data_IF_350524124793
#
_entry.id   IF_350524124793
#
_cell.length_a   1.000
_cell.length_b   1.000
_cell.length_c   1.000
_cell.angle_alpha   90.00
_cell.angle_beta   90.00
_cell.angle_gamma   90.00
#
_symmetry.space_group_name_H-M   'P 1'
#
loop_
_entity.id
_entity.type
_entity.pdbx_description
1 polymer ?
#
# COMPACT_ATOMS: atom_id res chain seq x y z
N UNK A 1 12.34 22.92 -8.53
CA UNK A 1 11.77 21.54 -8.18
C UNK A 1 11.63 21.38 -7.09
N UNK A 2 10.71 20.53 -6.29
CA UNK A 2 10.84 19.66 -4.36
C UNK A 2 12.10 19.66 -4.50
N UNK A 3 12.24 19.60 -3.50
CA UNK A 3 13.86 19.08 -2.80
C UNK A 3 12.91 17.67 -2.58
N UNK A 4 14.47 16.43 -2.22
CA UNK A 4 13.45 15.19 -2.06
C UNK A 4 13.52 15.34 -0.55
N UNK A 5 12.75 14.80 -0.58
CA UNK A 5 11.82 14.13 1.44
C UNK A 5 11.59 12.60 1.44
N UNK A 6 11.65 11.97 2.99
CA UNK A 6 11.15 11.13 3.14
C UNK A 6 9.82 10.89 3.48
N UNK A 7 8.58 10.78 2.95
CA UNK A 7 7.54 11.14 3.29
C UNK A 7 7.01 10.43 4.45
N UNK A 8 6.39 11.27 5.36
CA UNK A 8 6.29 10.19 6.77
C UNK A 8 4.95 9.40 6.17
N UNK A 9 4.10 8.02 6.84
CA UNK A 9 3.13 7.58 6.41
C UNK A 9 2.21 7.80 7.57
N UNK A 10 1.26 7.79 7.36
CA UNK A 10 0.16 8.12 8.66
C UNK A 10 -0.70 6.96 8.83
N UNK A 11 -1.55 6.56 9.51
CA UNK A 11 -2.60 5.30 9.51
C UNK A 11 -3.83 6.13 8.85
N UNK A 12 -4.29 5.54 8.46
CA UNK A 12 -5.75 6.13 7.07
C UNK A 12 -6.84 5.50 7.52
N UNK A 13 -6.92 4.59 8.41
CA UNK A 13 -7.96 3.99 8.81
C UNK A 13 -8.31 3.13 9.83
N UNK A 14 -9.26 2.72 10.47
CA UNK A 14 -9.79 1.86 11.83
C UNK A 14 -8.94 0.20 11.88
N UNK A 15 -8.82 0.11 10.22
CA UNK A 15 -8.11 -1.36 10.34
C UNK A 15 -5.99 -0.97 10.63
N UNK A 16 -5.86 0.24 10.71
CA UNK A 16 -4.56 0.06 11.07
C UNK A 16 -3.56 0.45 9.73
N UNK A 17 -4.35 0.75 8.40
CA UNK A 17 -3.47 0.67 6.76
C UNK A 17 -2.53 2.18 7.00
N UNK A 18 -1.33 2.05 6.54
CA UNK A 18 -0.80 3.04 5.98
C UNK A 18 -1.06 3.88 4.92
N UNK A 19 -0.74 5.55 4.91
CA UNK A 19 -0.93 6.26 3.27
C UNK A 19 -0.72 7.26 3.66
N UNK A 20 0.08 8.01 2.10
CA UNK A 20 0.94 8.49 1.86
C UNK A 20 0.25 9.65 0.87
N UNK A 21 0.45 11.23 1.04
CA UNK A 21 0.00 12.19 0.25
C UNK A 21 1.34 12.52 -0.58
N UNK A 22 0.71 11.83 -2.37
CA UNK A 22 1.60 11.96 -3.31
C UNK A 22 1.33 13.29 -4.25
N UNK A 23 2.19 13.61 -4.76
CA UNK A 23 1.81 14.87 -5.75
C UNK A 23 2.67 14.48 -7.01
N UNK A 24 1.84 14.27 -8.08
CA UNK A 24 2.63 14.19 -9.67
C UNK A 24 1.81 15.57 -10.54
N UNK A 25 3.04 16.22 -10.91
CA UNK A 25 2.42 17.44 -11.48
C UNK A 25 1.58 18.27 -11.02
N UNK A 26 1.71 18.56 -9.75
CA UNK A 26 0.34 19.48 -9.07
C UNK A 26 -0.56 18.91 -8.67
N UNK A 27 -0.87 17.80 -8.60
CA UNK A 27 -1.65 16.87 -8.46
C UNK A 27 -1.67 16.16 -7.49
N UNK A 28 -2.88 16.09 -6.26
CA UNK A 28 -2.58 15.65 -5.43
C UNK A 28 -3.26 13.97 -5.49
N UNK A 29 -2.50 13.35 -4.75
CA UNK A 29 -3.30 12.10 -4.83
C UNK A 29 -2.90 10.77 -3.40
N UNK A 30 -4.12 10.44 -2.88
CA UNK A 30 -3.75 9.64 -1.65
C UNK A 30 -3.44 7.86 -2.05
N UNK A 31 -2.03 7.44 -1.07
CA UNK A 31 -1.87 6.12 -1.75
C UNK A 31 -1.36 5.46 -0.42
N UNK A 32 -1.93 4.37 -0.28
CA UNK A 32 -1.67 2.93 0.49
C UNK A 32 -0.08 2.96 0.17
N UNK A 33 0.80 2.37 1.40
CA UNK A 33 2.00 2.05 1.46
C UNK A 33 1.72 0.55 1.31
N UNK A 34 1.11 -0.15 1.41
CA UNK A 34 0.60 -1.21 0.93
C UNK A 34 0.87 -1.76 -0.52
N UNK A 35 0.32 -0.78 -1.01
CA UNK A 35 -0.09 -0.17 -2.75
C UNK A 35 1.02 -0.26 -3.35
N UNK A 36 2.04 0.91 -2.84
CA UNK A 36 2.71 1.60 -3.70
C UNK A 36 4.34 -0.05 -3.66
N UNK A 37 4.03 -0.67 -2.44
CA UNK A 37 4.91 -1.39 -2.18
C UNK A 37 4.88 -2.70 -3.15
N UNK A 38 3.36 -2.92 -2.81
CA UNK A 38 3.11 -4.57 -3.86
C UNK A 38 3.75 -4.03 -5.36
N UNK A 39 2.86 -2.65 -5.11
CA UNK A 39 3.35 -2.32 -6.57
C UNK A 39 4.65 -2.65 -7.42
N UNK A 40 5.35 -1.46 -6.20
CA UNK A 40 7.06 -1.67 -7.20
C UNK A 40 7.87 -3.08 -6.90
N UNK A 41 7.21 -3.98 -5.74
CA UNK A 41 8.40 -5.60 -5.86
C UNK A 41 7.62 -6.41 -6.57
N UNK A 42 6.19 -6.47 -6.70
CA UNK A 42 5.61 -7.16 -7.00
C UNK A 42 5.36 -7.42 -8.47
N UNK A 43 4.85 -6.20 -8.85
CA UNK A 43 4.63 -5.73 -10.07
C UNK A 43 2.98 -4.89 -10.34
N UNK A 44 2.52 -4.85 -11.21
CA UNK A 44 0.90 -4.44 -11.23
C UNK A 44 0.04 -5.55 -10.28
N UNK A 45 -1.09 -4.80 -9.83
CA UNK A 45 -1.94 -5.96 -9.38
C UNK A 45 -3.05 -6.79 -10.48
N UNK A 46 -2.91 -8.37 -10.43
CA UNK A 46 -3.75 -8.35 -11.31
C UNK A 46 -5.10 -8.13 -11.14
N UNK A 47 -5.78 -8.11 -12.05
CA UNK A 47 -7.60 -7.34 -12.35
C UNK A 47 -7.88 -8.86 -11.02
N UNK A 48 -8.80 -8.59 -10.57
CA UNK A 48 -9.98 -9.16 -9.43
C UNK A 48 -8.89 -9.79 -8.23
N UNK A 49 -7.51 -9.43 -7.87
CA UNK A 49 -7.01 -9.63 -6.80
C UNK A 49 -6.80 -8.43 -5.55
N UNK A 50 -6.43 -9.04 -4.49
CA UNK A 50 -6.55 -7.44 -3.74
C UNK A 50 -5.38 -7.79 -2.98
N UNK A 51 -4.40 -6.70 -2.23
CA UNK A 51 -3.19 -6.73 -1.50
C UNK A 51 -3.64 -7.08 -0.22
N UNK A 52 -2.49 -8.47 0.46
CA UNK A 52 -3.11 -9.15 1.33
C UNK A 52 -1.75 -9.06 2.28
N UNK A 53 -1.52 -8.82 3.61
CA UNK A 53 -1.16 -9.12 4.50
C UNK A 53 -0.64 -10.49 5.18
N UNK A 54 0.72 -11.09 5.44
CA UNK A 54 0.77 -12.20 5.46
C UNK A 54 0.25 -12.43 6.63
N UNK A 55 0.95 -11.88 7.75
CA UNK A 55 0.77 -11.68 9.03
C UNK A 55 -0.20 -11.09 9.98
N UNK A 56 -1.34 -10.90 8.58
CA UNK A 56 -2.51 -10.05 9.35
C UNK A 56 -2.07 -8.69 10.05
N UNK A 57 -1.33 -7.68 9.64
CA UNK A 57 -0.94 -6.96 10.08
C UNK A 57 -0.88 -5.59 9.54
N UNK A 58 -1.88 -4.79 9.28
CA UNK A 58 -1.89 -3.73 8.47
C UNK A 58 -0.69 -2.59 8.15
N UNK A 59 0.16 -2.57 9.40
CA UNK A 59 1.21 -1.47 9.36
C UNK A 59 2.58 -2.44 9.25
N UNK A 60 2.70 -3.54 8.47
CA UNK A 60 3.77 -4.23 8.02
C UNK A 60 3.71 -4.44 6.59
N UNK A 61 4.21 -3.03 6.25
CA UNK A 61 4.49 -3.32 4.50
C UNK A 61 5.43 -3.64 4.01
N UNK A 62 6.12 -4.82 4.87
CA UNK A 62 7.38 -5.50 4.10
C UNK A 62 6.85 -6.21 2.75
N UNK A 63 7.89 -6.03 1.74
CA UNK A 63 7.72 -6.68 0.27
C UNK A 63 6.93 -8.30 0.54
N UNK A 64 8.44 -8.84 1.24
CA UNK A 64 7.89 -10.50 1.82
C UNK A 64 6.53 -10.64 2.66
N UNK A 65 5.83 -9.88 3.12
CA UNK A 65 4.61 -9.87 3.67
C UNK A 65 3.27 -9.37 3.37
N UNK A 66 3.68 -8.92 1.85
CA UNK A 66 2.65 -8.91 0.73
C UNK A 66 2.69 -9.94 -0.81
N UNK A 67 1.29 -10.13 -0.60
CA UNK A 67 0.67 -10.70 -1.30
C UNK A 67 -0.60 -10.37 -2.26
N UNK A 68 -0.30 -11.33 -3.53
CA UNK A 68 -1.91 -10.82 -4.25
C UNK A 68 -2.72 -11.86 -4.20
N UNK A 69 -3.85 -11.66 -3.87
CA UNK A 69 -4.83 -12.90 -3.70
C UNK A 69 -6.33 -12.79 -4.17
N UNK A 70 -7.36 -13.26 -4.02
CA UNK A 70 -8.60 -13.19 -3.65
C UNK A 70 -8.96 -12.75 -2.23
N UNK A 71 -10.18 -12.29 -2.10
CA UNK A 71 -10.98 -11.93 -0.89
C UNK A 71 -10.89 -13.22 -0.29
N UNK A 72 -10.04 -14.07 0.34
CA UNK A 72 -10.57 -15.23 0.51
C UNK A 72 -11.59 -15.29 1.77
N UNK A 73 -12.69 -15.52 1.80
CA UNK A 73 -13.97 -16.09 3.03
C UNK A 73 -13.23 -16.68 3.79
N UNK A 74 -13.27 -15.67 5.30
CA UNK A 74 -12.90 -16.55 6.15
C UNK A 74 -13.51 -17.90 6.21
N UNK A 75 -13.21 -18.73 6.22
CA UNK A 75 -13.85 -20.46 6.92
C UNK A 75 -13.88 -19.68 8.49
#
# INVERSE_FOLDING_TARGET
>A
MKKGQILKPRVINDFGHLGVKLSVNGVKCDRTVHYLVATAFHGERPEGLLIRHLDGRPSNNAPFNLAYGTCRQHG
#
